data_IF_091445467452
#
_entry.id   IF_091445467452
#
_cell.length_a   1.000
_cell.length_b   1.000
_cell.length_c   1.000
_cell.angle_alpha   90.00
_cell.angle_beta   90.00
_cell.angle_gamma   90.00
#
_symmetry.space_group_name_H-M   'P 1'
#
loop_
_entity.id
_entity.type
_entity.pdbx_description
1 polymer ?
#
# COMPACT_ATOMS: atom_id res chain seq x y z
N UNK A 1 -18.87 -8.30 -10.15
CA UNK A 1 -18.63 -9.53 -9.36
C UNK A 1 -18.31 -9.46 -8.16
N UNK A 2 -19.04 -10.73 -7.37
CA UNK A 2 -19.02 -10.62 -5.83
C UNK A 2 -17.29 -11.03 -5.50
N UNK A 3 -17.01 -10.21 -4.88
CA UNK A 3 -15.19 -10.94 -4.14
C UNK A 3 -15.27 -11.27 -3.32
N UNK A 4 -15.27 -12.45 -3.10
CA UNK A 4 -15.25 -13.24 -1.46
C UNK A 4 -13.88 -13.05 -0.89
N UNK A 5 -13.51 -12.15 0.15
CA UNK A 5 -11.90 -12.25 0.53
C UNK A 5 -11.54 -13.34 1.28
N UNK A 6 -12.25 -14.22 1.58
CA UNK A 6 -11.78 -15.42 2.10
C UNK A 6 -11.22 -16.49 1.66
N UNK A 7 -11.93 -16.30 -0.10
CA UNK A 7 -11.73 -17.63 -1.12
C UNK A 7 -10.38 -17.24 -1.70
N UNK A 8 -10.26 -15.99 -1.19
CA UNK A 8 -8.88 -15.53 -2.77
C UNK A 8 -7.73 -16.33 -2.25
N UNK A 9 -7.01 -17.14 -2.92
CA UNK A 9 -5.70 -17.52 -2.47
C UNK A 9 -4.48 -16.29 -2.91
N UNK A 10 -3.71 -15.86 -1.93
CA UNK A 10 -2.95 -14.91 -1.66
C UNK A 10 -1.82 -14.52 -3.25
N UNK A 11 -1.56 -14.17 -4.01
CA UNK A 11 -0.70 -14.35 -5.06
C UNK A 11 1.14 -14.54 -4.04
N UNK A 12 1.75 -15.50 -4.57
CA UNK A 12 3.08 -15.65 -4.30
C UNK A 12 3.93 -14.20 -4.10
N UNK A 13 4.16 -13.64 -3.01
CA UNK A 13 4.77 -12.19 -2.54
C UNK A 13 5.72 -12.40 -1.41
N UNK A 14 6.92 -11.90 -1.79
CA UNK A 14 8.03 -12.11 -0.87
C UNK A 14 8.47 -10.41 -0.29
N UNK A 15 8.98 -10.02 0.77
CA UNK A 15 9.48 -9.34 1.36
C UNK A 15 10.99 -9.05 1.05
N UNK A 16 11.11 -8.16 0.28
CA UNK A 16 12.68 -8.21 0.24
C UNK A 16 13.23 -6.82 0.15
N UNK A 17 14.78 -6.22 -0.40
CA UNK A 17 15.83 -5.31 -0.28
C UNK A 17 14.80 -4.55 -1.36
N UNK A 18 14.79 -3.62 -1.38
CA UNK A 18 14.04 -2.22 -2.40
C UNK A 18 14.70 -1.55 -3.04
N UNK A 19 15.09 -0.97 -4.11
CA UNK A 19 15.82 0.07 -4.62
C UNK A 19 14.79 1.38 -4.30
N UNK A 20 13.88 1.55 -4.22
CA UNK A 20 13.02 2.75 -3.93
C UNK A 20 13.29 3.35 -2.37
N UNK A 21 12.98 1.91 -1.32
CA UNK A 21 13.07 2.39 -0.26
C UNK A 21 13.22 1.21 1.01
N UNK A 22 13.73 1.27 1.93
CA UNK A 22 14.46 0.10 2.70
C UNK A 22 13.80 -1.48 1.83
N UNK A 23 12.70 -2.06 2.49
CA UNK A 23 12.10 -3.24 2.02
C UNK A 23 10.72 -3.09 1.16
N UNK A 24 10.58 -3.80 0.54
CA UNK A 24 9.47 -3.87 -0.90
C UNK A 24 9.04 -4.86 -0.86
N UNK A 25 8.06 -5.08 -2.05
CA UNK A 25 7.17 -6.07 -1.90
C UNK A 25 7.68 -7.15 -3.49
N UNK A 26 7.90 -8.07 -3.28
CA UNK A 26 8.19 -8.37 -4.81
C UNK A 26 6.97 -9.66 -4.82
N UNK A 27 6.48 -9.77 -6.78
CA UNK A 27 5.74 -10.86 -6.76
C UNK A 27 7.04 -12.25 -7.04
N UNK A 28 6.45 -13.61 -6.56
CA UNK A 28 7.15 -14.78 -7.15
C UNK A 28 6.74 -15.14 -7.91
N UNK A 29 5.61 -14.68 -8.34
CA UNK A 29 4.88 -15.43 -10.08
C UNK A 29 4.35 -14.05 -11.01
N UNK A 30 4.45 -14.80 -12.32
CA UNK A 30 3.98 -13.90 -13.35
C UNK A 30 2.37 -13.55 -13.03
N UNK A 31 2.04 -11.96 -12.62
CA UNK A 31 0.97 -11.68 -12.42
C UNK A 31 0.05 -10.94 -14.13
N UNK A 32 -0.97 -10.93 -14.58
CA UNK A 32 -2.07 -11.22 -15.82
C UNK A 32 -2.61 -9.46 -14.87
N UNK A 33 -2.46 -8.48 -16.03
CA UNK A 33 -3.58 -7.45 -16.02
C UNK A 33 -5.25 -7.70 -14.80
N UNK A 34 -5.20 -7.12 -14.46
CA UNK A 34 -6.65 -6.89 -12.98
C UNK A 34 -6.73 -8.09 -12.11
N UNK A 35 -5.12 -9.26 -12.09
CA UNK A 35 -5.06 -10.30 -11.43
C UNK A 35 -5.29 -9.44 -9.61
N UNK A 36 -5.96 -9.56 -8.73
CA UNK A 36 -5.86 -9.28 -7.84
C UNK A 36 -4.51 -9.85 -6.40
N UNK A 37 -3.65 -8.92 -6.02
CA UNK A 37 -2.80 -9.51 -5.28
C UNK A 37 -2.67 -9.88 -4.01
N UNK A 38 -2.83 -9.07 -3.56
CA UNK A 38 -2.95 -9.07 -1.72
C UNK A 38 -4.13 -7.67 -1.27
N UNK A 39 -4.79 -7.99 0.14
CA UNK A 39 -5.38 -7.04 0.61
C UNK A 39 -4.58 -6.25 1.15
N UNK A 40 -4.51 -4.84 1.80
CA UNK A 40 -4.00 -4.12 2.46
C UNK A 40 -4.75 -4.57 3.51
N UNK A 41 -4.07 -4.96 4.49
CA UNK A 41 -5.30 -5.46 6.01
C UNK A 41 -4.09 -4.18 7.11
N UNK A 42 -4.96 -4.23 8.57
CA UNK A 42 -4.02 -3.30 9.39
C UNK A 42 -5.76 -3.55 10.83
N UNK A 43 -5.40 -2.84 11.60
CA UNK A 43 -6.36 -1.68 12.55
C UNK A 43 -7.36 -1.11 11.86
N UNK A 44 -8.41 -1.04 11.90
CA UNK A 44 -9.03 0.05 11.44
C UNK A 44 -9.70 1.31 12.63
N UNK A 45 -9.18 2.38 12.19
CA UNK A 45 -9.50 3.50 13.85
C UNK A 45 -9.77 4.34 12.88
N UNK A 46 -10.59 5.12 13.69
CA UNK A 46 -11.06 6.49 13.41
C UNK A 46 -9.57 7.71 13.07
N UNK A 47 -9.76 9.15 12.68
CA UNK A 47 -9.08 10.09 12.49
C UNK A 47 -8.22 10.45 13.41
N UNK A 48 -9.24 10.51 14.86
CA UNK A 48 -8.59 11.25 16.03
C UNK A 48 -7.65 10.10 16.57
N UNK A 49 -7.76 8.75 16.68
CA UNK A 49 -7.14 7.98 17.17
C UNK A 49 -5.97 8.49 15.96
N UNK A 50 -5.90 7.89 14.86
CA UNK A 50 -4.76 8.24 13.70
C UNK A 50 -3.81 9.19 14.21
N UNK A 51 -4.46 10.33 14.49
CA UNK A 51 -3.57 11.43 14.79
C UNK A 51 -2.81 11.37 16.34
N UNK A 52 -3.30 10.30 16.95
CA UNK A 52 -2.63 10.34 18.18
C UNK A 52 -1.63 9.63 17.99
N UNK A 53 -1.90 8.25 17.19
CA UNK A 53 -0.89 7.25 16.98
C UNK A 53 0.37 7.82 16.23
N UNK A 54 0.33 8.64 15.14
CA UNK A 54 1.27 9.44 14.24
C UNK A 54 2.00 10.34 15.11
N UNK A 55 1.70 10.82 16.62
CA UNK A 55 2.54 11.69 17.40
C UNK A 55 3.15 10.60 18.52
N UNK A 56 2.72 9.66 18.64
CA UNK A 56 3.26 8.63 19.85
C UNK A 56 4.51 7.85 18.74
N UNK A 57 3.87 7.14 17.58
CA UNK A 57 4.62 6.76 16.90
C UNK A 57 6.01 7.56 16.73
N UNK A 58 5.97 8.69 16.15
CA UNK A 58 7.28 9.48 16.13
C UNK A 58 7.78 9.99 17.56
N UNK A 59 7.51 9.63 18.33
CA UNK A 59 8.16 10.04 20.24
C UNK A 59 8.77 9.03 20.25
N UNK A 60 8.48 7.68 20.19
CA UNK A 60 8.67 6.55 20.28
C UNK A 60 10.28 6.21 19.02
N UNK A 61 10.19 7.11 18.27
CA UNK A 61 11.26 6.93 17.26
C UNK A 61 10.56 5.65 16.15
N UNK A 62 9.66 5.55 15.60
CA UNK A 62 9.10 4.52 14.72
C UNK A 62 9.20 5.08 13.37
N UNK A 63 10.21 5.22 12.92
CA UNK A 63 10.40 5.82 11.82
C UNK A 63 9.32 5.57 10.26
N UNK A 64 8.77 4.32 10.33
CA UNK A 64 7.87 4.31 9.27
C UNK A 64 5.98 4.15 10.00
N UNK A 65 5.46 4.84 9.34
CA UNK A 65 3.68 4.59 10.00
C UNK A 65 3.31 4.23 8.68
N UNK A 66 2.56 3.00 8.95
CA UNK A 66 1.78 2.13 7.76
C UNK A 66 0.36 2.93 7.25
N UNK A 67 -0.06 3.62 7.54
CA UNK A 67 -1.52 4.07 7.42
C UNK A 67 -1.95 4.04 6.19
N UNK A 68 -3.19 3.47 5.64
CA UNK A 68 -3.86 3.72 4.50
C UNK A 68 -5.49 4.64 4.85
N UNK A 69 -5.75 4.97 4.17
CA UNK A 69 -7.74 6.46 4.15
C UNK A 69 -8.37 5.52 3.44
N UNK A 70 -9.12 4.79 4.38
CA UNK A 70 -10.42 4.20 3.56
C UNK A 70 -11.47 5.44 3.15
N UNK A 71 -11.73 6.02 4.50
CA UNK A 71 -12.70 6.75 3.81
C UNK A 71 -12.87 8.50 4.81
N UNK A 72 -13.34 9.45 4.90
CA UNK A 72 -13.48 10.49 5.74
C UNK A 72 -13.43 10.58 7.25
N UNK A 73 -13.82 8.99 7.52
CA UNK A 73 -13.95 8.79 9.26
C UNK A 73 -12.59 7.56 9.03
N UNK A 74 -12.36 6.72 8.55
CA UNK A 74 -12.14 5.61 8.78
C UNK A 74 -10.32 5.74 8.45
N UNK A 75 -9.49 5.15 8.88
CA UNK A 75 -8.00 4.40 8.34
C UNK A 75 -7.79 3.40 8.51
N UNK A 76 -6.75 2.37 7.93
CA UNK A 76 -5.77 0.95 8.43
C UNK A 76 -4.91 1.24 8.86
N UNK A 77 -4.41 1.13 10.07
CA UNK A 77 -2.87 1.24 10.23
C UNK A 77 -2.33 0.02 10.61
N UNK A 78 -1.34 -0.15 9.47
CA UNK A 78 -0.87 -1.50 9.34
C UNK A 78 0.29 -1.63 10.01
N UNK A 79 0.99 -0.71 11.10
CA UNK A 79 2.23 -0.51 11.44
C UNK A 79 2.23 -1.64 12.38
N UNK A 80 1.62 -2.08 13.64
CA UNK A 80 1.80 -3.46 13.78
C UNK A 80 0.63 -4.36 13.87
N UNK A 81 -0.15 -4.44 13.21
CA UNK A 81 -1.18 -5.45 12.85
C UNK A 81 -1.59 -5.59 11.06
N UNK A 82 -0.18 -5.70 10.32
CA UNK A 82 -0.51 -5.77 9.04
C UNK A 82 -0.17 -6.83 8.75
N UNK A 83 0.22 -7.01 7.29
CA UNK A 83 0.22 -8.00 6.66
C UNK A 83 1.25 -7.57 5.72
N UNK A 84 1.86 -8.29 4.80
CA UNK A 84 2.97 -8.15 3.66
C UNK A 84 2.80 -6.88 2.97
N UNK A 85 1.63 -6.74 2.47
CA UNK A 85 1.08 -5.11 1.76
C UNK A 85 1.50 -4.18 2.14
N UNK A 86 1.86 -3.74 3.39
CA UNK A 86 2.55 -2.87 4.02
C UNK A 86 3.66 -2.04 3.56
N UNK A 87 4.67 -3.36 2.58
CA UNK A 87 5.87 -2.92 2.33
C UNK A 87 5.71 -2.41 0.19
N UNK A 88 4.70 -2.33 0.06
CA UNK A 88 4.58 -1.80 -1.25
C UNK A 88 5.05 -0.43 -0.91
N UNK A 89 5.99 0.24 -1.65
CA UNK A 89 6.79 1.37 -2.10
C UNK A 89 5.63 1.97 -2.79
N UNK A 90 5.79 3.26 -2.82
CA UNK A 90 5.31 4.30 -4.15
C UNK A 90 5.84 3.99 -5.13
N UNK A 91 5.03 4.28 -6.38
CA UNK A 91 5.77 4.75 -7.50
C UNK A 91 4.98 5.69 -8.51
N UNK A 92 5.72 6.64 -8.93
CA UNK A 92 4.50 7.62 -9.56
C UNK A 92 4.30 6.96 -11.47
N UNK A 93 5.41 5.01 -11.28
CA UNK A 93 4.57 4.88 -12.54
C UNK A 93 4.08 3.91 -11.97
N UNK A 94 3.18 3.53 -11.34
CA UNK A 94 3.43 1.85 -10.25
C UNK A 94 3.00 0.97 -11.20
N UNK A 95 2.85 -0.39 -10.96
CA UNK A 95 2.67 -1.26 -11.87
C UNK A 95 1.25 -2.04 -10.65
N UNK A 96 0.88 -1.39 -10.01
CA UNK A 96 -0.88 -2.41 -9.05
C UNK A 96 -1.56 -0.61 -8.90
N UNK A 97 -2.73 -1.10 -8.54
CA UNK A 97 -3.42 -0.37 -7.74
C UNK A 97 -4.20 -0.43 -6.96
N UNK A 98 -4.59 0.59 -5.90
CA UNK A 98 -5.32 0.61 -4.56
C UNK A 98 -6.88 0.33 -4.99
N UNK A 99 -7.80 -0.40 -4.64
CA UNK A 99 -9.12 -0.07 -4.81
C UNK A 99 -9.89 -0.13 -3.69
N UNK A 100 -10.63 0.06 -2.66
CA UNK A 100 -11.50 0.19 -2.00
C UNK A 100 -12.59 -0.08 -2.57
N UNK A 101 -13.19 -1.71 -1.53
CA UNK A 101 -14.48 -1.91 -2.28
C UNK A 101 -15.48 -2.59 -0.91
N UNK A 102 -16.41 -2.39 -1.10
CA UNK A 102 -17.61 -2.79 0.14
C UNK A 102 -17.84 -4.17 0.03
N UNK A 103 -17.71 -4.94 1.02
CA UNK A 103 -18.07 -6.15 1.36
C UNK A 103 -18.53 -6.50 2.60
N UNK A 104 -19.61 -6.86 2.84
CA UNK A 104 -20.90 -7.04 3.65
C UNK A 104 -21.17 -6.10 4.96
N UNK A 105 -20.75 -4.35 3.92
CA UNK A 105 -20.97 -3.11 4.73
C UNK A 105 -19.41 -2.66 5.42
N UNK A 106 -18.49 -3.73 4.51
CA UNK A 106 -17.35 -3.01 5.56
C UNK A 106 -16.14 -2.97 4.53
N UNK A 107 -15.32 -1.75 4.40
CA UNK A 107 -14.64 -1.06 3.43
C UNK A 107 -13.27 -2.29 3.44
N UNK A 108 -12.82 -2.59 2.18
CA UNK A 108 -11.58 -3.10 2.33
C UNK A 108 -10.85 -2.22 0.85
N UNK A 109 -9.50 -2.69 1.67
CA UNK A 109 -8.04 -2.08 0.42
C UNK A 109 -7.41 -3.28 -0.25
N UNK A 110 -7.88 -3.32 -1.77
CA UNK A 110 -7.26 -4.27 -2.49
C UNK A 110 -6.22 -3.82 -3.63
N UNK A 111 -5.46 -4.47 -3.77
CA UNK A 111 -4.09 -4.06 -4.37
C UNK A 111 -4.28 -5.29 -5.35
N UNK A 112 -4.46 -5.14 -6.96
CA UNK A 112 -4.58 -5.43 -7.96
C UNK A 112 -3.14 -5.01 -9.05
N UNK A 113 -2.92 -5.70 -9.94
CA UNK A 113 -2.26 -5.33 -11.27
C UNK A 113 -2.88 -4.83 -11.83
N UNK A 114 -2.01 -3.45 -12.15
CA UNK A 114 -2.57 -3.02 -13.70
C UNK A 114 -2.02 -3.61 -15.08
N UNK A 115 -1.12 -4.03 -15.36
CA UNK A 115 -0.37 -4.38 -16.13
C UNK A 115 0.02 -6.07 -15.83
N UNK A 116 0.54 -6.83 -16.77
CA UNK A 116 1.49 -7.69 -16.65
C UNK A 116 2.54 -7.24 -15.59
N UNK A 117 2.80 -8.12 -15.19
CA UNK A 117 4.20 -8.50 -14.14
C UNK A 117 4.58 -9.66 -14.20
N UNK A 118 6.28 -9.33 -14.52
CA UNK A 118 7.08 -10.72 -14.22
C UNK A 118 7.34 -10.62 -13.17
N UNK A 119 7.62 -12.53 -12.42
CA UNK A 119 8.13 -12.97 -11.38
C UNK A 119 9.75 -11.97 -11.02
N UNK A 120 9.55 -11.87 -9.79
CA UNK A 120 10.90 -11.28 -9.60
C UNK A 120 10.72 -9.38 -9.84
N UNK A 121 9.58 -8.74 -9.99
CA UNK A 121 9.65 -7.27 -10.12
C UNK A 121 8.99 -6.94 -9.04
N UNK A 122 9.45 -5.61 -8.34
CA UNK A 122 8.55 -5.00 -7.26
C UNK A 122 7.96 -4.50 -7.31
N UNK A 123 6.48 -4.72 -6.40
CA UNK A 123 5.24 -4.09 -6.90
C UNK A 123 5.18 -3.10 -6.47
N UNK A 124 4.16 -2.10 -6.82
CA UNK A 124 4.51 -0.66 -6.45
C UNK A 124 2.88 -0.26 -6.47
N UNK A 125 2.37 0.44 -5.81
CA UNK A 125 1.12 1.69 -6.15
C UNK A 125 1.60 2.73 -5.93
N UNK A 126 0.62 3.59 -6.64
CA UNK A 126 0.83 5.50 -6.59
C UNK A 126 -0.40 5.52 -4.71
N UNK A 127 0.83 6.12 -3.93
CA UNK A 127 0.11 6.91 -2.76
C UNK A 127 -0.82 7.59 -3.17
N UNK A 128 -0.93 8.41 -3.72
CA UNK A 128 -1.84 9.28 -4.17
C UNK A 128 -1.86 10.61 -2.69
N UNK A 129 -1.25 10.85 -2.23
CA UNK A 129 -0.80 11.91 -1.09
C UNK A 129 -1.33 13.37 -1.78
N UNK A 130 -2.52 14.02 -0.54
CA UNK A 130 -2.27 15.48 -0.32
C UNK A 130 -1.45 16.07 -1.17
N UNK A 131 -1.61 16.98 -1.67
CA UNK A 131 -0.71 18.04 -1.95
C UNK A 131 -0.35 19.07 -0.73
N UNK A 132 1.08 18.93 0.01
CA UNK A 132 1.30 19.70 0.68
C UNK A 132 2.83 20.96 0.85
N UNK A 133 2.69 21.81 1.64
CA UNK A 133 4.03 22.42 0.98
C UNK A 133 5.48 22.10 1.32
N UNK A 134 5.75 20.91 2.66
CA UNK A 134 6.60 20.29 2.85
C UNK A 134 6.74 19.19 2.28
N UNK A 135 7.30 18.87 1.15
CA UNK A 135 7.82 18.20 -0.28
C UNK A 135 8.46 16.65 0.64
N UNK A 136 7.79 15.48 0.60
CA UNK A 136 8.28 14.06 0.68
C UNK A 136 9.01 13.63 0.02
N UNK A 137 10.14 13.69 -0.80
CA UNK A 137 11.24 12.93 -1.85
C UNK A 137 10.32 11.11 -1.84
N UNK A 138 10.56 11.50 -3.29
CA UNK A 138 10.18 10.12 -4.51
C UNK A 138 11.69 10.19 -5.14
N UNK A 139 11.80 8.55 -4.72
CA UNK A 139 12.86 7.69 -5.15
C UNK A 139 12.54 6.33 -6.08
N UNK A 140 11.40 6.39 -7.11
CA UNK A 140 10.77 5.74 -7.50
C UNK A 140 11.63 5.17 -9.10
N UNK A 141 12.03 6.04 -9.35
CA UNK A 141 13.03 5.84 -10.62
C UNK A 141 12.45 6.10 -11.71
N UNK A 142 11.09 6.40 -11.86
CA UNK A 142 10.08 6.32 -13.18
C UNK A 142 10.41 7.62 -14.37
N UNK A 143 10.54 7.49 -15.36
CA UNK A 143 11.08 8.13 -16.13
C UNK A 143 9.42 9.81 -15.87
N UNK A 144 8.57 9.53 -15.44
CA UNK A 144 7.38 10.81 -15.63
C UNK A 144 7.23 10.72 -13.76
N UNK A 145 8.34 10.40 -12.59
CA UNK A 145 8.47 10.72 -11.56
C UNK A 145 8.39 11.83 -11.29
N UNK A 146 7.55 12.34 -10.25
CA UNK A 146 7.14 14.17 -9.55
C UNK A 146 8.54 14.59 -8.80
N UNK A 147 9.38 13.52 -8.45
CA UNK A 147 9.93 13.91 -7.31
C UNK A 147 9.87 13.94 -6.38
N UNK A 148 8.65 13.76 -5.86
CA UNK A 148 7.90 13.93 -4.51
C UNK A 148 6.71 13.00 -4.31
N UNK A 149 6.47 12.46 -3.19
CA UNK A 149 4.79 11.69 -3.04
C UNK A 149 3.67 13.12 -2.49
N UNK A 150 3.98 13.86 -2.26
CA UNK A 150 2.82 15.38 -1.84
C UNK A 150 3.02 16.43 -2.87
#
# INVERSE_FOLDING_TARGET
MKYRLSKTQPKKVEVGPSKIHRNGLFTLEDLAPADIVIEYVGERIRNKVADKREIVYEMKGIGDCYLFRLDKEYIIDATFHGNKARYLNHSCDANCSAKIINVQQQKHIIISANRQIKSGEELTYNYNFDYEADKIECFCGAPACLGRLN
#
